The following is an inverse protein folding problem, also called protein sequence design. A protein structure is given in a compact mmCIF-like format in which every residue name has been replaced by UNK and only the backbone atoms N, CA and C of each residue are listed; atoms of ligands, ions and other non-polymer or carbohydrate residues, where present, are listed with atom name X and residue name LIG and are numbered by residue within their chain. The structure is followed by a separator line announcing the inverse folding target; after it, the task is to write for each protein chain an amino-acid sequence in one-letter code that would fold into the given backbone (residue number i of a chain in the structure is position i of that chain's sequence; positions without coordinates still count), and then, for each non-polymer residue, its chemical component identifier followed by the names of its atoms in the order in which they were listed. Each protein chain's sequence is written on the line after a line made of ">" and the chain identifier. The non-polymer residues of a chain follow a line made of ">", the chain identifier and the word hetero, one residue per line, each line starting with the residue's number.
data_IF_266569471699
#
_entry.id   IF_266569471699
#
_cell.length_a   1.000
_cell.length_b   1.000
_cell.length_c   1.000
_cell.angle_alpha   90.00
_cell.angle_beta   90.00
_cell.angle_gamma   90.00
#
_symmetry.space_group_name_H-M   'P 1'
#
loop_
_entity.id
_entity.type
_entity.pdbx_description
1 polymer ?
#
# COMPACT_ATOMS: atom_id res chain seq x y z
N UNK A 1 3.04 -10.69 -36.66
CA UNK A 1 3.52 -10.19 -35.39
C UNK A 1 2.96 -10.09 -34.71
N UNK A 2 3.69 -11.33 -33.57
CA UNK A 2 2.77 -11.74 -32.56
C UNK A 2 3.44 -10.96 -31.27
N UNK A 3 2.83 -10.25 -30.86
CA UNK A 3 4.13 -9.59 -29.57
C UNK A 3 3.69 -10.50 -28.33
N UNK A 4 4.81 -10.15 -27.82
CA UNK A 4 4.93 -11.32 -26.29
C UNK A 4 3.84 -10.76 -25.71
N UNK A 5 3.68 -9.63 -25.31
CA UNK A 5 2.61 -9.14 -24.18
C UNK A 5 1.02 -8.99 -24.53
N UNK A 6 0.03 -9.04 -23.77
CA UNK A 6 -1.38 -8.86 -24.11
C UNK A 6 -1.24 -7.54 -25.00
N UNK A 7 -2.21 -7.45 -25.67
CA UNK A 7 -2.65 -6.10 -26.03
C UNK A 7 -3.85 -5.52 -25.01
N UNK A 8 -3.74 -4.64 -24.31
CA UNK A 8 -4.63 -3.77 -23.79
C UNK A 8 -5.68 -2.57 -24.33
N UNK A 9 -7.00 -2.80 -24.74
CA UNK A 9 -7.62 -2.20 -25.28
C UNK A 9 -8.80 -1.17 -24.09
N UNK A 10 -8.41 -0.06 -24.35
CA UNK A 10 -9.05 0.63 -23.84
C UNK A 10 -10.17 1.45 -24.37
N UNK A 11 -11.41 1.48 -23.71
CA UNK A 11 -12.41 2.76 -24.62
C UNK A 11 -12.25 4.10 -23.46
N UNK A 12 -12.01 5.23 -24.34
CA UNK A 12 -12.18 6.75 -23.37
C UNK A 12 -13.82 6.59 -22.82
N UNK A 13 -13.55 6.52 -21.76
CA UNK A 13 -15.18 7.81 -20.88
C UNK A 13 -14.63 8.79 -21.02
N UNK A 14 -15.66 9.30 -20.81
CA UNK A 14 -15.80 11.04 -20.21
C UNK A 14 -14.64 11.61 -19.36
N UNK A 15 -14.59 10.80 -18.35
CA UNK A 15 -13.31 10.23 -16.91
C UNK A 15 -12.27 10.62 -17.34
N UNK A 16 -12.23 9.46 -17.93
CA UNK A 16 -10.48 8.80 -18.95
C UNK A 16 -10.69 10.43 -19.73
N UNK A 17 -11.10 11.19 -20.55
CA UNK A 17 -11.03 12.06 -21.45
C UNK A 17 -10.33 13.13 -20.95
N UNK A 18 -11.03 13.46 -19.64
CA UNK A 18 -11.01 14.63 -18.83
C UNK A 18 -9.37 14.67 -17.30
N UNK A 19 -9.40 13.16 -17.44
CA UNK A 19 -7.98 12.94 -16.66
C UNK A 19 -6.83 13.09 -17.62
N UNK A 20 -6.89 12.74 -19.20
CA UNK A 20 -5.74 12.68 -20.02
C UNK A 20 -5.44 14.30 -20.17
N UNK A 21 -6.75 14.85 -20.64
CA UNK A 21 -6.45 16.66 -20.94
C UNK A 21 -5.75 17.16 -19.45
N UNK A 22 -5.60 17.19 -18.27
CA UNK A 22 -5.18 17.66 -17.23
C UNK A 22 -3.88 16.96 -17.48
N UNK A 23 -3.61 15.89 -17.54
CA UNK A 23 -2.12 15.08 -17.89
C UNK A 23 -1.36 15.68 -19.29
N UNK A 24 -2.14 15.84 -20.28
CA UNK A 24 -1.69 16.58 -20.98
C UNK A 24 -0.97 18.06 -20.89
N UNK A 25 -1.67 18.84 -19.83
CA UNK A 25 -0.73 20.40 -19.36
C UNK A 25 0.32 19.99 -18.57
N UNK A 26 0.50 18.64 -18.14
CA UNK A 26 1.86 18.24 -17.29
C UNK A 26 2.54 17.64 -18.54
N UNK A 27 2.42 17.24 -19.44
CA UNK A 27 3.25 16.22 -20.47
C UNK A 27 2.71 16.77 -21.95
N UNK A 28 2.56 17.83 -22.67
CA UNK A 28 2.50 18.24 -23.59
C UNK A 28 2.74 17.84 -25.05
N UNK A 29 3.72 17.46 -24.36
CA UNK A 29 4.65 16.47 -25.83
C UNK A 29 4.04 14.81 -26.08
N UNK A 30 3.47 14.61 -25.13
CA UNK A 30 2.64 13.21 -25.05
C UNK A 30 1.74 12.84 -25.70
N UNK A 31 1.29 11.91 -26.43
CA UNK A 31 -0.07 11.30 -27.02
C UNK A 31 -0.98 11.02 -26.17
N UNK A 32 -1.93 10.57 -26.11
CA UNK A 32 -3.25 10.77 -25.29
C UNK A 32 -2.74 8.74 -24.99
N UNK A 33 -2.64 7.97 -26.35
CA UNK A 33 -1.93 6.53 -25.57
C UNK A 33 -1.00 6.57 -24.98
N UNK A 34 -0.16 7.21 -24.93
CA UNK A 34 1.44 7.32 -24.06
C UNK A 34 0.95 8.23 -22.82
N UNK A 35 0.19 8.96 -22.79
CA UNK A 35 0.04 9.49 -20.90
C UNK A 35 -1.48 8.28 -20.57
N UNK A 36 -1.97 7.35 -20.79
CA UNK A 36 -2.80 6.14 -20.67
C UNK A 36 -1.59 5.21 -20.02
N UNK A 37 -0.40 4.91 -20.26
CA UNK A 37 0.63 4.39 -19.77
C UNK A 37 1.38 5.15 -19.01
N UNK A 38 1.83 6.46 -19.03
CA UNK A 38 2.47 7.20 -18.13
C UNK A 38 1.35 7.05 -16.56
N UNK A 39 -0.07 7.53 -16.49
CA UNK A 39 -0.76 7.43 -15.39
C UNK A 39 -1.01 6.06 -15.00
N UNK A 40 -0.93 4.75 -15.69
CA UNK A 40 -0.83 3.72 -14.92
C UNK A 40 0.50 3.26 -14.03
N UNK A 41 1.18 3.53 -14.93
CA UNK A 41 2.63 3.50 -14.20
C UNK A 41 3.40 4.73 -12.62
N UNK A 42 2.33 5.62 -12.86
CA UNK A 42 2.03 6.61 -11.80
C UNK A 42 1.47 6.30 -10.69
N UNK A 43 0.53 5.26 -11.53
CA UNK A 43 -0.37 4.97 -10.00
C UNK A 43 -0.09 4.04 -9.72
N UNK A 44 0.77 3.20 -9.96
CA UNK A 44 1.36 1.59 -9.42
C UNK A 44 2.37 2.28 -8.32
N UNK A 45 3.44 3.04 -8.51
CA UNK A 45 4.26 3.97 -7.58
C UNK A 45 3.36 4.57 -6.57
N UNK A 46 2.29 4.86 -6.86
CA UNK A 46 1.86 5.83 -5.97
C UNK A 46 1.17 4.41 -4.89
N UNK A 47 0.57 3.73 -5.75
CA UNK A 47 0.08 2.51 -4.79
C UNK A 47 1.20 1.71 -3.89
N UNK A 48 1.89 1.23 -4.54
CA UNK A 48 3.51 1.06 -3.68
C UNK A 48 3.77 1.88 -2.30
N UNK A 49 3.85 3.50 -2.62
CA UNK A 49 4.35 4.20 -1.69
C UNK A 49 2.94 3.93 -0.51
N UNK A 50 1.59 4.31 -0.84
CA UNK A 50 0.35 4.11 0.45
C UNK A 50 0.47 2.10 1.13
N UNK A 51 0.99 1.67 0.26
CA UNK A 51 1.40 0.36 0.69
C UNK A 51 2.57 0.30 1.92
N UNK A 52 3.46 1.43 1.76
CA UNK A 52 4.97 1.75 2.13
C UNK A 52 4.24 2.41 3.68
N UNK A 53 3.43 3.34 3.35
CA UNK A 53 3.19 3.98 4.78
C UNK A 53 2.18 3.23 5.48
N UNK A 54 1.01 2.35 4.98
CA UNK A 54 0.19 1.82 5.96
C UNK A 54 0.99 1.40 6.73
N UNK A 55 1.84 0.07 6.03
CA UNK A 55 2.87 -0.74 6.62
C UNK A 55 4.05 0.08 7.80
N UNK A 56 3.90 1.37 7.69
CA UNK A 56 4.88 1.78 8.70
C UNK A 56 3.67 2.37 9.69
N UNK A 57 3.07 2.62 9.45
CA UNK A 57 1.75 3.27 10.21
C UNK A 57 1.58 1.67 11.71
N UNK A 58 1.33 0.96 11.15
CA UNK A 58 0.67 -0.40 12.11
C UNK A 58 2.40 -0.64 12.32
N UNK A 59 3.19 -0.63 12.08
CA UNK A 59 4.38 -1.13 12.74
C UNK A 59 4.75 0.17 13.75
N UNK A 60 4.23 1.59 13.87
CA UNK A 60 4.67 2.78 14.73
C UNK A 60 3.44 2.11 15.90
N UNK A 61 2.16 1.47 15.78
CA UNK A 61 1.03 1.36 16.82
C UNK A 61 1.37 0.10 17.20
N UNK A 62 2.14 -0.87 16.94
CA UNK A 62 2.44 -1.84 17.40
C UNK A 62 3.20 -1.89 18.18
N UNK A 63 4.85 -0.84 17.52
CA UNK A 63 5.61 -0.29 18.74
C UNK A 63 5.45 0.59 20.27
N UNK A 64 4.32 1.10 20.12
CA UNK A 64 3.82 1.90 20.71
C UNK A 64 2.89 1.31 22.10
N UNK A 65 2.19 0.21 21.34
CA UNK A 65 1.65 -0.48 21.82
C UNK A 65 2.23 -1.73 22.85
N UNK A 66 3.46 -2.04 22.29
CA UNK A 66 4.31 -2.73 22.82
C UNK A 66 4.59 -1.97 23.88
N UNK A 67 5.30 -0.97 24.11
CA UNK A 67 5.98 0.07 24.82
C UNK A 67 5.25 0.17 26.13
N UNK A 68 3.42 0.27 25.89
CA UNK A 68 2.21 0.71 26.49
C UNK A 68 2.52 -0.39 27.65
N UNK A 69 2.34 -1.63 26.86
CA UNK A 69 2.23 -2.60 27.94
C UNK A 69 3.53 -3.81 28.16
N UNK A 70 4.60 -2.91 28.09
CA UNK A 70 6.25 -4.06 28.17
C UNK A 70 5.57 -4.59 29.54
N UNK A 71 6.08 -5.65 29.41
CA UNK A 71 6.56 -6.47 30.98
C UNK A 71 4.96 -7.12 31.19
N UNK A 72 3.71 -7.08 30.87
CA UNK A 72 2.32 -7.32 30.87
C UNK A 72 2.56 -8.72 30.48
N UNK A 73 2.08 -10.07 31.24
CA UNK A 73 1.55 -10.80 30.58
C UNK A 73 3.51 -11.50 30.38
N UNK A 74 4.18 -11.72 30.68
CA UNK A 74 5.34 -11.58 30.59
C UNK A 74 5.61 -13.29 30.83
N UNK A 75 6.74 -14.14 30.19
CA UNK A 75 6.26 -15.77 30.17
C UNK A 75 6.84 -16.11 31.43
N UNK A 76 7.66 -15.35 32.13
CA UNK A 76 8.54 -15.09 33.70
C UNK A 76 7.22 -15.29 34.75
N UNK A 77 6.50 -13.82 34.69
CA UNK A 77 4.97 -13.47 35.49
C UNK A 77 3.96 -14.50 35.08
N UNK A 78 3.98 -14.88 34.09
CA UNK A 78 2.18 -15.76 33.99
C UNK A 78 3.12 -17.37 34.51
N UNK A 79 4.24 -17.46 34.84
CA UNK A 79 4.77 -19.30 35.28
C UNK A 79 4.72 -18.98 36.48
N UNK A 80 5.34 -17.78 36.91
CA UNK A 80 5.22 -17.70 38.38
C UNK A 80 3.87 -17.53 38.86
N UNK A 81 2.92 -16.84 38.58
CA UNK A 81 1.65 -16.86 38.62
C UNK A 81 0.83 -18.31 38.66
N UNK A 82 0.79 -18.98 37.85
CA UNK A 82 0.58 -20.16 37.37
C UNK A 82 0.93 -21.35 38.46
N UNK A 83 2.18 -21.17 38.73
CA UNK A 83 2.77 -22.16 39.61
C UNK A 83 2.47 -22.02 41.24
N UNK A 84 2.05 -20.25 41.50
CA UNK A 84 1.48 -20.08 42.97
C UNK A 84 0.47 -20.66 43.24
N UNK A 85 -0.52 -19.99 42.31
CA UNK A 85 -1.84 -20.01 42.80
C UNK A 85 -2.90 -21.55 42.10
N UNK A 86 -2.03 -22.10 41.34
CA UNK A 86 -2.33 -23.33 40.67
C UNK A 86 -2.49 -24.24 41.74
N UNK A 87 -3.38 -25.25 42.69
CA UNK A 87 -3.10 -26.14 43.39
C UNK A 87 -2.75 -27.75 42.09
N UNK A 88 -1.25 -28.15 42.82
CA UNK A 88 -0.56 -29.59 42.34
C UNK A 88 -1.61 -30.09 41.45
#
# INVERSE_FOLDING_TARGET
>A
MPTTRPRHLVTESDELAAALDRAHEQWPELSRSRLVVRLALEGEQHLQQQRGAEAARRRALLAAAGERFAGVGSSGAVREARDGDWPA
#
